data_IF_785509415711
#
_entry.id   IF_785509415711
#
_cell.length_a   1.000
_cell.length_b   1.000
_cell.length_c   1.000
_cell.angle_alpha   90.00
_cell.angle_beta   90.00
_cell.angle_gamma   90.00
#
_symmetry.space_group_name_H-M   'P 1'
#
loop_
_entity.id
_entity.type
_entity.pdbx_description
1 polymer ?
#
# COMPACT_ATOMS: atom_id res chain seq x y z
N UNK A 1 31.29 -6.74 -23.75
CA UNK A 1 30.62 -5.31 -24.00
C UNK A 1 29.07 -5.70 -24.26
N UNK A 2 28.39 -5.39 -22.84
CA UNK A 2 26.99 -5.44 -22.72
C UNK A 2 27.29 -5.10 -21.40
N UNK A 3 27.09 -3.71 -20.76
CA UNK A 3 26.41 -3.72 -19.90
C UNK A 3 24.92 -3.42 -19.60
N UNK A 4 25.00 -4.82 -19.19
CA UNK A 4 23.08 -4.88 -18.85
C UNK A 4 23.23 -4.18 -17.37
N UNK A 5 22.67 -2.73 -17.69
CA UNK A 5 22.31 -1.52 -16.40
C UNK A 5 21.28 -2.30 -15.60
N UNK A 6 20.73 -2.86 -14.72
CA UNK A 6 19.95 -2.65 -14.40
C UNK A 6 19.06 -1.64 -14.18
N UNK A 7 18.15 -1.65 -14.96
CA UNK A 7 16.89 -0.50 -14.82
C UNK A 7 16.35 -0.69 -13.21
N UNK A 8 17.12 -0.63 -12.34
CA UNK A 8 16.88 -0.34 -10.48
C UNK A 8 17.87 0.84 -9.89
N UNK A 9 17.33 1.87 -10.70
CA UNK A 9 17.59 3.07 -9.84
C UNK A 9 18.28 3.47 -8.39
N UNK A 10 19.44 3.73 -8.36
CA UNK A 10 19.95 4.55 -6.93
C UNK A 10 18.94 5.57 -6.40
N UNK A 11 17.89 4.99 -6.26
CA UNK A 11 16.39 6.17 -5.47
C UNK A 11 15.80 5.29 -4.81
N UNK A 12 15.76 5.46 -3.46
CA UNK A 12 15.31 4.58 -2.74
C UNK A 12 13.83 4.63 -2.76
N UNK A 13 13.26 2.98 -2.68
CA UNK A 13 12.20 3.25 -2.97
C UNK A 13 10.98 4.07 -1.88
N UNK A 14 9.99 4.77 -2.88
CA UNK A 14 9.00 5.66 -1.89
C UNK A 14 7.89 4.85 -0.69
N UNK A 15 8.11 5.32 0.33
CA UNK A 15 6.56 4.78 0.42
C UNK A 15 5.54 4.47 -0.02
N UNK A 16 5.03 5.55 -1.09
CA UNK A 16 3.97 5.36 -1.80
C UNK A 16 4.13 3.49 -2.45
N UNK A 17 5.11 3.42 -3.07
CA UNK A 17 5.77 2.34 -4.07
C UNK A 17 5.92 1.00 -3.33
N UNK A 18 6.11 1.35 -2.01
CA UNK A 18 6.39 0.11 -1.30
C UNK A 18 5.05 -0.57 -1.11
N UNK A 19 4.16 0.47 -0.73
CA UNK A 19 2.55 -0.04 -0.18
C UNK A 19 2.16 -0.49 -1.76
N UNK A 20 2.70 0.04 -2.89
CA UNK A 20 1.61 -0.64 -4.21
C UNK A 20 2.47 -2.00 -4.58
N UNK A 21 3.62 -1.81 -3.98
CA UNK A 21 4.25 -3.15 -4.08
C UNK A 21 4.10 -4.29 -3.03
N UNK A 22 3.69 -4.28 -2.12
CA UNK A 22 3.49 -5.02 -1.22
C UNK A 22 1.75 -5.47 -1.28
N UNK A 23 1.26 -4.27 -1.62
CA UNK A 23 -0.66 -4.74 -2.18
C UNK A 23 -0.34 -6.06 -3.44
N UNK A 24 0.45 -5.35 -4.78
CA UNK A 24 0.25 -6.40 -5.56
C UNK A 24 0.55 -7.88 -5.80
N UNK A 25 2.03 -8.10 -4.79
CA UNK A 25 2.81 -9.51 -4.25
C UNK A 25 2.02 -9.89 -3.35
N UNK A 26 0.86 -9.52 -2.22
CA UNK A 26 0.37 -10.19 -1.55
C UNK A 26 -0.77 -10.18 -1.75
N UNK A 27 -1.54 -9.29 -2.73
CA UNK A 27 -3.04 -9.29 -2.60
C UNK A 27 -3.23 -9.89 -4.39
N UNK A 28 -2.56 -8.87 -5.40
CA UNK A 28 -2.97 -9.35 -6.50
C UNK A 28 -2.17 -10.25 -7.51
N UNK A 29 -1.12 -10.65 -7.10
CA UNK A 29 -0.41 -11.72 -7.80
C UNK A 29 -0.51 -13.09 -6.51
N UNK A 30 -0.44 -12.86 -5.34
CA UNK A 30 -1.47 -13.92 -4.19
C UNK A 30 -0.10 -14.68 -3.62
N UNK A 31 1.08 -14.12 -3.78
CA UNK A 31 2.71 -14.60 -3.24
C UNK A 31 2.19 -14.77 -1.78
N UNK A 32 3.00 -15.97 -1.15
CA UNK A 32 3.27 -16.20 0.04
C UNK A 32 4.38 -15.36 0.83
N UNK A 33 5.03 -14.78 -0.04
CA UNK A 33 6.26 -13.97 0.34
C UNK A 33 6.36 -12.28 -0.52
N UNK A 34 6.20 -11.42 0.44
CA UNK A 34 7.10 -9.75 -0.33
C UNK A 34 8.05 -10.14 -0.33
N UNK A 35 8.76 -9.33 -1.53
CA UNK A 35 9.95 -9.08 -1.34
C UNK A 35 10.35 -7.27 -1.52
N UNK A 36 10.63 -6.77 -0.40
CA UNK A 36 11.10 -5.38 -0.67
C UNK A 36 12.93 -5.41 -0.20
N UNK A 37 13.06 -4.31 -1.02
CA UNK A 37 14.42 -3.80 -0.85
C UNK A 37 15.79 -5.06 -0.30
N UNK A 38 15.27 -6.02 -1.11
CA UNK A 38 15.84 -7.45 -0.77
C UNK A 38 15.78 -7.85 0.26
N UNK A 39 14.56 -7.93 1.55
CA UNK A 39 13.94 -8.48 2.24
C UNK A 39 12.61 -9.16 1.88
N UNK A 40 12.65 -10.22 2.51
CA UNK A 40 11.47 -10.89 2.62
C UNK A 40 10.38 -11.50 4.08
N UNK A 41 9.21 -10.93 3.28
CA UNK A 41 8.28 -10.59 4.49
C UNK A 41 7.31 -11.82 4.37
N UNK A 42 6.75 -12.42 4.78
CA UNK A 42 5.57 -13.67 4.94
C UNK A 42 4.48 -13.41 4.65
N UNK A 43 3.59 -13.16 4.17
CA UNK A 43 2.54 -13.34 4.22
C UNK A 43 1.50 -14.23 4.60
N UNK A 44 0.33 -14.10 5.51
CA UNK A 44 -0.25 -15.17 6.78
C UNK A 44 -1.75 -14.12 6.73
N UNK A 45 -2.23 -15.54 6.74
CA UNK A 45 -4.08 -15.74 6.71
C UNK A 45 -4.29 -15.39 8.15
N UNK A 46 -5.46 -14.30 8.21
CA UNK A 46 -5.76 -14.32 9.43
C UNK A 46 -6.84 -15.94 9.52
N UNK A 47 -6.85 -15.93 10.57
CA UNK A 47 -7.14 -17.44 10.95
C UNK A 47 -8.93 -17.57 11.19
N UNK A 48 -9.20 -16.26 11.71
CA UNK A 48 -10.91 -16.23 11.31
C UNK A 48 -11.93 -15.81 10.07
N UNK A 49 -10.98 -14.98 8.97
CA UNK A 49 -11.67 -14.91 7.94
C UNK A 49 -10.55 -15.04 6.58
N UNK A 50 -9.58 -15.58 6.78
CA UNK A 50 -8.82 -15.80 5.38
C UNK A 50 -8.43 -14.79 4.72
N UNK A 51 -8.74 -13.50 5.49
CA UNK A 51 -7.89 -12.22 4.92
C UNK A 51 -6.45 -12.22 4.94
N UNK A 52 -5.91 -11.94 3.87
CA UNK A 52 -4.15 -11.64 3.85
C UNK A 52 -3.93 -10.04 4.85
N UNK A 53 -2.64 -10.69 5.52
CA UNK A 53 -2.09 -9.94 6.06
C UNK A 53 -0.69 -10.40 6.26
N UNK A 54 -0.06 -8.73 6.41
CA UNK A 54 1.34 -9.11 5.79
C UNK A 54 2.60 -7.72 7.09
N UNK A 55 2.97 -8.02 7.96
CA UNK A 55 3.78 -7.27 8.59
C UNK A 55 4.99 -7.26 8.08
N UNK A 56 5.29 -6.12 7.40
CA UNK A 56 6.75 -5.55 6.87
C UNK A 56 7.62 -4.57 7.27
N UNK A 57 8.48 -4.51 6.81
CA UNK A 57 9.47 -3.17 7.69
C UNK A 57 10.24 -2.05 6.75
N UNK A 58 9.57 -0.94 6.21
CA UNK A 58 10.18 -0.12 5.69
C UNK A 58 11.37 0.57 5.80
N UNK A 59 12.45 0.45 4.52
CA UNK A 59 13.33 1.41 5.42
C UNK A 59 13.89 2.33 3.78
N UNK A 60 13.07 3.76 4.04
CA UNK A 60 13.50 4.34 3.12
C UNK A 60 13.26 6.16 3.65
N UNK A 61 13.30 6.93 2.66
CA UNK A 61 12.78 8.40 2.31
C UNK A 61 11.39 8.21 2.81
N UNK A 62 11.00 8.82 3.80
CA UNK A 62 9.84 9.10 4.04
C UNK A 62 9.58 10.49 3.33
N UNK A 63 8.66 10.29 1.84
CA UNK A 63 8.52 11.69 1.44
C UNK A 63 8.42 12.74 2.32
N UNK A 64 8.95 14.01 2.40
CA UNK A 64 8.80 15.23 2.83
C UNK A 64 9.68 15.34 4.60
N UNK A 65 9.83 14.73 5.20
CA UNK A 65 10.80 14.91 6.50
C UNK A 65 11.88 13.79 6.56
N UNK A 66 13.25 14.59 5.84
CA UNK A 66 14.09 13.82 6.31
C UNK A 66 14.31 13.45 8.09
N UNK A 67 13.69 12.42 8.42
CA UNK A 67 14.42 11.64 9.28
C UNK A 67 15.11 10.75 8.79
N UNK A 68 16.39 11.12 8.09
CA UNK A 68 17.43 9.51 8.08
C UNK A 68 17.66 8.66 8.71
N UNK A 69 17.13 7.19 8.77
CA UNK A 69 17.54 6.47 9.51
C UNK A 69 15.83 5.64 10.24
N UNK A 70 14.55 5.98 10.12
CA UNK A 70 13.63 5.42 10.18
C UNK A 70 13.58 3.97 9.74
N UNK A 71 13.64 2.97 10.32
CA UNK A 71 13.39 2.20 10.27
C UNK A 71 11.78 2.06 10.49
N UNK A 72 10.52 1.79 9.83
CA UNK A 72 9.69 1.79 9.98
C UNK A 72 8.70 0.80 9.64
N UNK A 73 7.62 -0.08 11.12
CA UNK A 73 7.34 -1.21 10.90
C UNK A 73 5.91 -0.72 10.22
N UNK A 74 5.64 -1.43 9.35
CA UNK A 74 3.91 -1.45 8.37
C UNK A 74 3.03 -2.84 8.59
N UNK A 75 2.20 -2.49 8.75
CA UNK A 75 1.24 -3.97 8.27
C UNK A 75 0.19 -3.59 7.36
N UNK A 76 0.33 -4.63 6.59
CA UNK A 76 -0.84 -4.39 5.04
C UNK A 76 -1.51 -5.82 5.27
N UNK A 77 -3.12 -5.29 5.18
CA UNK A 77 -4.05 -5.60 5.80
C UNK A 77 -5.45 -5.89 4.83
N UNK A 78 -5.33 -6.75 4.27
CA UNK A 78 -6.57 -6.99 3.39
C UNK A 78 -7.98 -6.66 3.60
N UNK A 79 -8.84 -5.98 3.42
CA UNK A 79 -9.86 -5.28 3.27
C UNK A 79 -11.04 -6.23 3.72
N UNK A 80 -11.98 -7.29 4.52
CA UNK A 80 -12.61 -7.55 4.51
C UNK A 80 -13.81 -7.07 3.95
N UNK A 81 -14.49 -8.00 2.92
CA UNK A 81 -15.83 -7.18 1.93
C UNK A 81 -16.92 -7.27 2.93
N UNK A 82 -16.87 -8.29 4.26
CA UNK A 82 -18.34 -8.27 5.57
C UNK A 82 -18.63 -6.94 6.26
N UNK A 83 -17.57 -5.76 6.12
CA UNK A 83 -17.11 -4.63 6.77
C UNK A 83 -18.21 -3.82 6.09
N UNK A 84 -18.86 -2.45 6.54
CA UNK A 84 -19.38 -1.41 6.42
C UNK A 84 -19.00 -0.52 5.52
N UNK A 85 -17.52 -0.01 5.75
CA UNK A 85 -16.51 0.46 5.02
C UNK A 85 -17.07 0.87 3.80
N UNK A 86 -16.82 2.19 3.35
CA UNK A 86 -16.21 1.87 2.01
C UNK A 86 -15.33 1.48 1.71
N UNK A 87 -14.77 1.00 1.74
CA UNK A 87 -13.53 0.58 1.10
C UNK A 87 -14.08 -0.94 1.05
N UNK A 88 -14.75 -1.56 1.77
CA UNK A 88 -15.86 -2.82 2.01
C UNK A 88 -16.57 -2.54 0.82
N UNK A 89 -16.86 -1.94 0.46
CA UNK A 89 -18.12 -1.81 -0.85
C UNK A 89 -17.32 -2.12 -1.77
N UNK A 90 -16.43 -2.12 -1.81
CA UNK A 90 -15.30 -1.87 -3.38
C UNK A 90 -14.12 -3.20 -3.19
N UNK A 91 -14.29 -3.91 -2.32
CA UNK A 91 -13.99 -4.73 -1.77
C UNK A 91 -14.81 -5.63 -2.01
N UNK A 92 -16.19 -5.62 -1.84
CA UNK A 92 -17.31 -6.29 -2.03
C UNK A 92 -17.28 -6.72 -3.49
N UNK A 93 -17.07 -5.33 -4.26
CA UNK A 93 -17.42 -5.04 -6.15
C UNK A 93 -15.96 -5.95 -6.31
N UNK A 94 -15.25 -6.46 -6.01
CA UNK A 94 -14.33 -7.16 -6.65
C UNK A 94 -12.66 -6.49 -6.70
N UNK A 95 -13.00 -5.51 -6.00
CA UNK A 95 -11.61 -4.47 -6.06
C UNK A 95 -10.39 -5.03 -5.16
N UNK A 96 -9.65 -5.59 -5.24
CA UNK A 96 -8.30 -5.68 -4.52
C UNK A 96 -7.85 -4.47 -3.71
N UNK A 97 -8.41 -4.38 -2.66
CA UNK A 97 -7.95 -3.59 -1.26
C UNK A 97 -7.34 -3.79 -0.15
N UNK A 98 -5.97 -3.32 -0.01
CA UNK A 98 -5.56 -3.38 0.94
C UNK A 98 -5.33 -2.27 2.00
N UNK A 99 -5.77 -2.10 3.00
CA UNK A 99 -4.75 -1.17 4.40
C UNK A 99 -3.81 -1.06 4.83
N UNK A 100 -3.14 -0.28 5.38
CA UNK A 100 -2.06 -0.20 5.58
C UNK A 100 -1.95 0.54 7.26
N UNK A 101 -1.45 0.15 8.45
CA UNK A 101 -1.40 0.55 9.82
C UNK A 101 0.42 0.47 9.83
N UNK A 102 0.72 1.55 10.81
CA UNK A 102 1.81 1.38 11.27
C UNK A 102 1.67 1.79 12.76
N UNK A 103 2.39 1.26 13.81
CA UNK A 103 2.18 1.43 15.55
C UNK A 103 0.53 1.06 15.50
N UNK A 104 -0.09 0.58 14.72
CA UNK A 104 -1.84 0.45 15.01
C UNK A 104 -2.66 1.38 14.84
N UNK A 105 -1.99 2.23 13.79
CA UNK A 105 -2.25 3.43 12.86
C UNK A 105 -2.57 3.31 11.64
N UNK A 106 -3.43 3.61 10.96
CA UNK A 106 -3.77 3.85 9.46
C UNK A 106 -3.26 4.78 9.24
N UNK A 107 -2.49 4.57 8.04
CA UNK A 107 -1.58 5.44 7.59
C UNK A 107 -2.12 5.89 5.95
N UNK A 108 -2.93 4.52 5.07
CA UNK A 108 -3.02 4.43 3.72
C UNK A 108 -3.97 3.20 3.44
N UNK A 109 -4.53 3.30 2.06
CA UNK A 109 -5.18 2.30 1.83
C UNK A 109 -4.71 2.30 0.13
N UNK A 110 -4.38 0.71 -0.53
CA UNK A 110 -4.31 0.34 -1.86
C UNK A 110 -5.27 0.01 -2.48
N UNK A 111 -5.76 0.54 -3.21
CA UNK A 111 -7.26 0.24 -3.96
C UNK A 111 -6.52 -0.08 -5.51
N UNK A 112 -6.49 -1.22 -6.01
CA UNK A 112 -6.41 -1.71 -7.83
C UNK A 112 -4.76 -1.02 -8.40
N UNK A 113 -4.31 -1.08 -7.43
CA UNK A 113 -2.47 -0.17 -7.53
C UNK A 113 -2.55 1.36 -7.10
N UNK A 114 -3.53 1.90 -7.14
CA UNK A 114 -3.56 3.35 -6.58
C UNK A 114 -3.51 3.73 -4.85
N UNK A 115 -2.57 4.54 -4.39
CA UNK A 115 -2.26 4.35 -3.13
C UNK A 115 -3.23 5.97 -2.28
N UNK A 116 -3.64 5.61 -1.47
CA UNK A 116 -4.84 6.81 -0.56
C UNK A 116 -4.16 6.87 1.07
N UNK A 117 -3.21 7.74 1.09
CA UNK A 117 -2.08 8.06 2.30
C UNK A 117 -3.29 9.02 3.03
N UNK A 118 -3.62 8.56 4.63
CA UNK A 118 -3.60 9.02 5.91
C UNK A 118 -2.82 10.13 6.24
N UNK A 119 -2.95 11.38 7.22
CA UNK A 119 -2.29 12.09 7.66
C UNK A 119 -1.27 13.16 6.71
N UNK A 120 -1.26 13.25 5.88
CA UNK A 120 -0.74 14.00 4.83
C UNK A 120 -1.74 15.42 5.02
N UNK A 121 -0.81 16.26 5.14
CA UNK A 121 -1.55 17.83 5.21
C UNK A 121 -1.33 17.80 3.63
N UNK A 122 -2.75 18.33 3.42
CA UNK A 122 -3.03 18.42 1.75
C UNK A 122 -2.19 18.89 0.49
N UNK A 123 -0.68 18.28 -0.32
CA UNK A 123 -0.70 19.00 -1.18
C UNK A 123 -1.95 18.36 -2.52
N UNK A 124 -2.79 19.35 -2.25
CA UNK A 124 -4.29 19.52 -3.33
C UNK A 124 -3.32 18.68 -4.41
N UNK A 125 -4.03 17.93 -5.48
CA UNK A 125 -4.26 17.73 -7.02
C UNK A 125 -5.80 16.97 -6.86
N UNK A 126 -7.11 17.36 -6.69
CA UNK A 126 -8.53 17.51 -7.12
C UNK A 126 -8.08 18.34 -8.70
N UNK A 127 -8.34 17.53 -9.22
CA UNK A 127 -10.09 17.97 -10.11
C UNK A 127 -11.19 17.24 -10.01
N UNK A 128 -11.91 17.82 -8.88
CA UNK A 128 -13.35 17.87 -8.32
C UNK A 128 -14.22 18.09 -9.39
N UNK A 129 -14.60 16.92 -10.57
CA UNK A 129 -15.63 17.33 -11.70
C UNK A 129 -17.04 17.26 -10.60
N UNK A 130 -17.28 18.24 -10.50
CA UNK A 130 -18.84 18.51 -10.02
C UNK A 130 -19.59 19.72 -11.29
N UNK A 131 -19.96 18.81 -11.86
CA UNK A 131 -20.97 19.66 -12.72
C UNK A 131 -21.96 19.22 -12.64
N UNK A 132 -23.02 19.96 -11.90
CA UNK A 132 -24.44 20.25 -11.76
C UNK A 132 -25.26 20.79 -12.97
N UNK A 133 -26.45 20.46 -13.00
CA UNK A 133 -27.57 21.35 -14.18
C UNK A 133 -28.01 20.00 -14.67
N UNK A 134 -29.24 19.74 -14.93
CA UNK A 134 -30.89 20.34 -14.55
C UNK A 134 -31.38 20.74 -15.85
N UNK A 135 -32.27 19.84 -16.41
CA UNK A 135 -33.21 20.44 -17.31
C UNK A 135 -34.72 19.70 -16.82
#
# INVERSE_FOLDING_TARGET
MYDFTPVGSEAGMTLEEALVEVWRQALAEGAENVELDGEKFRVRETPRKHLREVDFVFQGEPSRKAVRDTKIELRGLEQNPNTESRWAKLARAGHKVMQFLSAGRYIGVVVNGKVTLYGGKKSSDKPVSRKKMGE
#
